data_IF_720282724872
#
_entry.id   IF_720282724872
#
_cell.length_a   1.000
_cell.length_b   1.000
_cell.length_c   1.000
_cell.angle_alpha   90.00
_cell.angle_beta   90.00
_cell.angle_gamma   90.00
#
_symmetry.space_group_name_H-M   'P 1'
#
loop_
_entity.id
_entity.type
_entity.pdbx_description
1 polymer ?
#
# COMPACT_ATOMS: atom_id res chain seq x y z
N UNK A 1 -27.43 3.45 -2.51
CA UNK A 1 -26.89 2.43 -3.33
C UNK A 1 -25.49 2.36 -3.73
N UNK A 2 -25.81 3.08 -5.07
CA UNK A 2 -24.08 3.17 -5.91
C UNK A 2 -23.40 4.50 -5.33
N UNK A 3 -23.84 5.48 -4.74
CA UNK A 3 -22.91 6.36 -4.23
C UNK A 3 -22.59 5.67 -3.15
N UNK A 4 -23.38 5.36 -2.25
CA UNK A 4 -23.33 4.79 -0.56
C UNK A 4 -21.81 3.42 -1.22
N UNK A 5 -21.62 3.20 -1.57
CA UNK A 5 -20.88 1.45 -1.98
C UNK A 5 -19.44 2.42 -2.44
N UNK A 6 -19.11 3.48 -3.13
CA UNK A 6 -18.71 4.22 -3.50
C UNK A 6 -17.48 4.68 -2.57
N UNK A 7 -18.47 5.50 -1.75
CA UNK A 7 -18.09 6.12 0.01
C UNK A 7 -17.15 5.58 0.31
N UNK A 8 -18.07 4.46 1.10
CA UNK A 8 -17.61 3.11 2.08
C UNK A 8 -16.31 2.67 1.82
N UNK A 9 -16.52 2.57 -0.21
CA UNK A 9 -14.58 1.92 -0.30
C UNK A 9 -13.49 3.26 -0.36
N UNK A 10 -14.47 4.48 -0.71
CA UNK A 10 -13.03 5.26 -0.56
C UNK A 10 -12.76 5.69 1.05
N UNK A 11 -13.42 5.60 2.18
CA UNK A 11 -12.95 5.80 3.48
C UNK A 11 -12.13 4.46 3.71
N UNK A 12 -12.43 3.08 3.02
CA UNK A 12 -12.03 1.66 3.35
C UNK A 12 -10.19 2.12 2.96
N UNK A 13 -10.26 2.60 1.73
CA UNK A 13 -8.78 2.65 1.32
C UNK A 13 -8.59 4.00 2.63
N UNK A 14 -8.84 5.42 2.51
CA UNK A 14 -8.02 6.58 3.18
C UNK A 14 -7.59 5.73 4.46
N UNK A 15 -8.20 5.15 4.80
CA UNK A 15 -7.79 4.94 6.39
C UNK A 15 -6.14 3.91 6.43
N UNK A 16 -5.95 2.85 5.72
CA UNK A 16 -4.55 2.06 5.08
C UNK A 16 -3.88 3.33 4.64
N UNK A 17 -4.27 4.05 3.57
CA UNK A 17 -3.72 4.99 3.27
C UNK A 17 -2.74 6.25 4.01
N UNK A 18 -3.28 6.72 4.40
CA UNK A 18 -2.94 7.85 5.59
C UNK A 18 -1.94 7.20 6.88
N UNK A 19 -2.47 6.12 7.28
CA UNK A 19 -1.47 5.53 8.23
C UNK A 19 -0.35 5.00 7.78
N UNK A 20 -0.18 3.99 6.23
CA UNK A 20 0.95 4.23 6.17
C UNK A 20 1.95 5.32 5.77
N UNK A 21 1.29 6.32 5.26
CA UNK A 21 2.16 7.71 5.22
C UNK A 21 2.46 7.99 6.45
N UNK A 22 1.73 8.22 7.25
CA UNK A 22 2.22 8.66 8.68
C UNK A 22 3.63 7.58 9.20
N UNK A 23 3.14 6.14 9.27
CA UNK A 23 4.61 4.85 9.22
C UNK A 23 5.81 5.54 8.59
N UNK A 24 5.63 6.04 7.29
CA UNK A 24 6.77 6.03 6.32
C UNK A 24 7.30 7.56 7.04
N UNK A 25 6.78 8.33 6.85
CA UNK A 25 6.93 10.08 7.32
C UNK A 25 7.67 9.36 8.77
N UNK A 26 7.64 8.59 9.90
CA UNK A 26 7.97 8.65 10.65
C UNK A 26 9.54 7.45 10.89
N UNK A 27 9.42 6.82 9.75
CA UNK A 27 10.55 6.15 9.44
C UNK A 27 12.02 6.81 8.82
N UNK A 28 11.74 8.17 8.38
CA UNK A 28 12.65 9.03 8.13
C UNK A 28 13.58 9.33 9.41
N UNK A 29 13.09 8.98 10.65
CA UNK A 29 13.93 9.47 11.63
C UNK A 29 15.00 7.74 12.08
N UNK A 30 14.59 7.08 11.37
CA UNK A 30 15.35 5.33 11.42
C UNK A 30 15.96 4.94 11.15
N UNK A 31 15.45 5.73 9.54
CA UNK A 31 16.81 5.33 8.63
C UNK A 31 17.33 6.35 7.89
N UNK A 32 19.00 6.35 8.14
CA UNK A 32 20.21 7.65 8.08
C UNK A 32 19.89 8.04 6.97
N UNK A 33 19.74 7.44 5.81
CA UNK A 33 19.88 8.06 4.79
C UNK A 33 18.32 8.12 4.06
N UNK A 34 17.63 8.17 4.72
CA UNK A 34 15.54 8.76 4.36
C UNK A 34 15.13 9.73 4.41
N UNK A 35 15.77 10.64 3.90
CA UNK A 35 14.88 11.85 3.29
C UNK A 35 14.03 12.16 2.41
N UNK A 36 12.56 11.50 3.11
CA UNK A 36 11.67 11.46 1.96
C UNK A 36 10.12 12.72 2.40
N UNK A 37 10.60 13.70 1.84
CA UNK A 37 9.64 15.02 1.52
C UNK A 37 8.02 13.84 1.95
N UNK A 38 7.40 14.85 2.82
CA UNK A 38 5.65 14.29 3.23
C UNK A 38 5.05 13.89 2.19
N UNK A 39 5.30 14.95 0.84
CA UNK A 39 4.40 14.80 -0.49
C UNK A 39 4.71 13.10 -0.86
N UNK A 40 5.69 12.57 -1.01
CA UNK A 40 6.73 11.53 -1.52
C UNK A 40 5.86 10.20 -1.06
N UNK A 41 5.74 10.15 0.62
CA UNK A 41 5.44 9.28 1.67
C UNK A 41 3.78 9.35 1.21
N UNK A 42 3.15 10.37 1.09
CA UNK A 42 1.75 10.09 0.58
C UNK A 42 1.49 9.86 -0.50
N UNK A 43 2.38 9.97 -1.89
CA UNK A 43 2.47 9.29 -2.81
C UNK A 43 2.40 7.89 -2.99
N UNK A 44 3.80 7.91 -2.67
CA UNK A 44 4.05 5.98 -2.29
C UNK A 44 3.14 5.28 -1.85
N UNK A 45 2.28 5.67 -0.67
CA UNK A 45 1.29 5.00 0.22
C UNK A 45 -0.21 5.10 -0.28
N UNK A 46 -0.48 6.42 -1.15
CA UNK A 46 -1.34 6.27 -1.76
C UNK A 46 -1.27 5.68 -2.90
N UNK A 47 -0.55 4.94 -3.97
CA UNK A 47 0.01 4.11 -5.20
C UNK A 47 0.13 2.76 -4.62
N UNK A 48 0.74 2.60 -3.74
CA UNK A 48 0.84 1.46 -3.19
C UNK A 48 -0.38 0.74 -2.43
N UNK A 49 -1.65 1.26 -1.82
CA UNK A 49 -3.08 0.77 -1.25
C UNK A 49 -3.62 0.84 -3.05
N UNK A 50 -3.86 1.57 -3.78
CA UNK A 50 -4.58 1.63 -4.94
C UNK A 50 -4.59 0.94 -6.18
N UNK A 51 -3.24 0.52 -6.14
CA UNK A 51 -2.96 0.19 -7.64
C UNK A 51 -2.58 -1.88 -7.68
N UNK A 52 -2.86 -2.22 -6.37
CA UNK A 52 -3.20 -3.32 -6.25
C UNK A 52 -4.58 -4.00 -6.68
N UNK A 53 -5.75 -2.71 -6.00
CA UNK A 53 -7.51 -2.83 -6.42
C UNK A 53 -7.64 -2.52 -7.90
N UNK A 54 -6.76 -1.46 -8.15
CA UNK A 54 -7.08 -1.15 -9.82
C UNK A 54 -6.36 -2.61 -10.91
N UNK A 55 -5.49 -3.40 -10.69
CA UNK A 55 -5.09 -4.06 -11.25
C UNK A 55 -5.87 -5.48 -10.73
N UNK A 56 -6.15 -5.74 -9.59
CA UNK A 56 -7.22 -6.79 -9.17
C UNK A 56 -8.57 -6.74 -10.30
N UNK A 57 -8.85 -5.08 -10.32
CA UNK A 57 -10.07 -5.14 -11.06
C UNK A 57 -10.01 -4.90 -12.56
N UNK A 58 -8.83 -4.44 -13.07
CA UNK A 58 -9.28 -4.26 -14.88
C UNK A 58 -7.88 -5.36 -15.17
N UNK A 59 -6.74 -5.62 -14.23
CA UNK A 59 -6.32 -6.56 -14.87
C UNK A 59 -6.13 -8.05 -14.94
N UNK A 60 -7.70 -8.01 -13.96
CA UNK A 60 -7.79 -9.75 -14.05
C UNK A 60 -7.80 -10.49 -14.65
N UNK A 61 -8.46 -10.30 -15.80
CA UNK A 61 -8.60 -11.41 -16.71
C UNK A 61 -6.67 -11.89 -17.56
N UNK A 62 -6.14 -10.98 -17.41
CA UNK A 62 -4.57 -11.15 -17.53
C UNK A 62 -3.41 -11.78 -16.38
N UNK A 63 -4.23 -11.15 -14.87
CA UNK A 63 -3.47 -11.70 -13.78
C UNK A 63 -4.47 -12.91 -13.49
N UNK A 64 -5.05 -13.54 -14.28
CA UNK A 64 -5.78 -15.19 -13.65
C UNK A 64 -4.28 -15.53 -13.04
N UNK A 65 -3.27 -15.94 -13.08
CA UNK A 65 -2.25 -16.73 -12.43
C UNK A 65 -2.05 -16.45 -11.09
N UNK A 66 -1.99 -15.11 -10.33
CA UNK A 66 -2.13 -14.48 -9.29
C UNK A 66 -3.22 -14.91 -8.78
N UNK A 67 -4.81 -14.80 -9.37
CA UNK A 67 -5.56 -15.26 -8.75
C UNK A 67 -6.04 -16.85 -8.24
N UNK A 68 -5.47 -17.45 -8.69
CA UNK A 68 -5.24 -18.97 -8.43
C UNK A 68 -4.28 -19.22 -7.50
N UNK A 69 -3.35 -18.36 -7.01
CA UNK A 69 -2.54 -18.38 -6.01
C UNK A 69 -3.34 -18.25 -4.64
N UNK A 70 -3.21 -18.78 -3.63
CA UNK A 70 -3.46 -18.32 -1.72
C UNK A 70 -2.90 -17.13 -2.08
N UNK A 71 -3.38 -16.08 -1.05
CA UNK A 71 -2.52 -14.90 -0.95
C UNK A 71 -2.05 -14.53 -2.39
N UNK A 72 -2.28 -14.30 -3.37
CA UNK A 72 -1.94 -13.92 -4.34
C UNK A 72 -2.21 -12.37 -4.95
N UNK A 73 -3.47 -11.75 -4.15
CA UNK A 73 -3.21 -10.04 -4.06
C UNK A 73 -2.62 -9.51 -2.95
N UNK A 74 -2.08 -10.39 -2.05
CA UNK A 74 -0.79 -9.90 -0.72
C UNK A 74 0.45 -9.72 -1.38
N UNK A 75 0.52 -10.66 -2.35
CA UNK A 75 1.88 -10.33 -3.56
C UNK A 75 1.93 -9.63 -4.23
N UNK A 76 0.83 -9.14 -5.05
CA UNK A 76 0.64 -8.14 -6.30
C UNK A 76 0.89 -6.73 -5.02
N UNK A 77 -0.07 -6.66 -3.69
CA UNK A 77 0.44 -5.59 -3.07
C UNK A 77 2.05 -5.38 -2.78
N UNK A 78 2.52 -6.13 -2.55
CA UNK A 78 4.13 -6.04 -1.70
C UNK A 78 5.08 -6.15 -2.91
N UNK A 79 4.44 -6.27 -3.76
CA UNK A 79 5.24 -5.91 -5.53
C UNK A 79 4.65 -4.60 -5.78
N UNK A 80 3.84 -4.05 -5.46
CA UNK A 80 3.44 -2.97 -5.88
C UNK A 80 4.34 -1.48 -4.95
N UNK A 81 4.03 -2.37 -3.51
CA UNK A 81 4.86 -1.45 -2.50
C UNK A 81 6.46 -1.42 -2.89
N UNK A 82 6.83 -2.63 -3.07
CA UNK A 82 8.37 -2.84 -3.57
C UNK A 82 8.72 -1.72 -4.89
N UNK A 83 7.68 -2.32 -6.23
CA UNK A 83 8.24 -1.35 -7.18
C UNK A 83 7.99 0.35 -6.93
N UNK A 84 6.92 0.58 -6.29
CA UNK A 84 6.89 2.20 -6.19
C UNK A 84 7.73 3.04 -4.92
N UNK A 85 8.78 2.00 -4.09
CA UNK A 85 9.60 2.75 -3.34
C UNK A 85 10.93 2.64 -3.84
N UNK A 86 11.10 1.77 -5.23
CA UNK A 86 12.13 1.46 -6.00
C UNK A 86 12.65 2.75 -6.97
N UNK A 87 11.32 2.95 -7.32
CA UNK A 87 11.09 3.84 -8.42
C UNK A 87 11.08 5.51 -7.78
N UNK A 88 10.72 5.59 -6.73
CA UNK A 88 10.83 7.45 -6.02
C UNK A 88 11.67 7.03 -4.77
N UNK A 89 12.38 6.50 -4.47
CA UNK A 89 13.04 6.64 -3.23
C UNK A 89 14.45 6.91 -3.75
N UNK A 90 15.34 7.85 -2.92
CA UNK A 90 16.98 7.71 -3.58
C UNK A 90 17.65 7.08 -2.32
N UNK A 91 17.48 6.29 -1.54
CA UNK A 91 17.94 5.91 -0.37
C UNK A 91 18.49 4.44 -1.01
N UNK A 92 19.50 3.85 -0.75
CA UNK A 92 20.38 2.57 -0.67
C UNK A 92 19.04 1.35 -0.66
N UNK A 93 19.19 0.84 -1.62
CA UNK A 93 18.56 -0.61 -2.27
C UNK A 93 18.26 -1.45 -0.69
N UNK A 94 19.12 -1.59 0.16
CA UNK A 94 18.69 -2.06 1.03
C UNK A 94 17.30 -1.57 2.17
N UNK A 95 17.96 0.06 1.89
CA UNK A 95 16.48 0.87 2.86
C UNK A 95 15.61 0.66 2.09
N UNK A 96 15.52 1.04 0.71
CA UNK A 96 14.12 0.71 0.09
C UNK A 96 13.27 -0.92 0.27
N UNK A 97 13.95 -1.53 0.00
CA UNK A 97 13.49 -2.92 0.44
C UNK A 97 12.97 -3.01 2.16
N UNK A 98 13.49 -2.54 3.11
CA UNK A 98 12.98 -2.44 4.27
C UNK A 98 11.55 -1.56 4.34
N UNK A 99 11.95 -0.76 4.04
CA UNK A 99 10.52 0.78 3.90
C UNK A 99 9.36 0.33 2.95
N UNK A 100 9.63 -0.58 1.32
CA UNK A 100 8.69 -1.54 1.19
C UNK A 100 7.93 -2.22 2.23
N UNK A 101 8.91 -2.93 2.94
CA UNK A 101 8.21 -4.35 3.81
C UNK A 101 7.55 -3.66 4.99
N UNK A 102 7.88 -2.61 5.14
CA UNK A 102 7.32 -1.82 6.50
C UNK A 102 5.79 -1.12 6.14
N UNK A 103 5.84 -0.84 4.84
CA UNK A 103 4.62 -0.07 4.46
C UNK A 103 3.57 -0.98 4.19
N UNK A 104 4.14 -1.98 3.29
CA UNK A 104 3.15 -3.22 3.05
C UNK A 104 2.48 -3.83 4.16
N UNK A 105 3.56 -4.25 5.39
CA UNK A 105 3.21 -5.04 6.59
C UNK A 105 1.96 -3.90 7.22
N UNK A 106 1.96 -2.26 7.12
CA UNK A 106 0.79 -1.67 8.01
C UNK A 106 0.03 -1.69 6.82
N UNK A 107 0.27 -1.35 5.73
CA UNK A 107 -1.06 -1.91 5.25
C UNK A 107 -1.90 -2.97 5.25
N UNK A 108 -1.38 -3.93 5.07
CA UNK A 108 -1.99 -5.76 5.49
C UNK A 108 -2.66 -5.28 7.07
N UNK A 109 -2.13 -4.68 8.13
CA UNK A 109 -2.25 -5.23 9.53
C UNK A 109 -3.74 -4.05 9.26
N UNK A 110 -3.74 -3.02 8.64
CA UNK A 110 -4.84 -1.91 8.88
C UNK A 110 -5.80 -2.89 8.16
N UNK A 111 -5.93 -3.23 7.06
CA UNK A 111 -6.90 -3.87 6.07
C UNK A 111 -7.23 -5.56 7.25
N UNK A 112 -6.31 -6.00 7.58
CA UNK A 112 -6.78 -7.14 8.55
C UNK A 112 -7.71 -6.84 9.51
N UNK A 113 -7.21 -5.62 10.27
CA UNK A 113 -7.79 -5.12 11.65
C UNK A 113 -9.37 -4.28 11.26
N UNK A 114 -9.38 -3.51 10.22
CA UNK A 114 -10.66 -2.42 10.61
C UNK A 114 -12.06 -3.34 9.92
N UNK A 115 -12.08 -4.40 9.18
CA UNK A 115 -13.58 -5.42 9.49
C UNK A 115 -13.79 -5.63 10.76
N UNK A 116 -13.05 -5.67 11.84
CA UNK A 116 -13.63 -5.67 13.44
C UNK A 116 -13.70 -4.47 13.89
N UNK A 117 -13.81 -3.80 13.08
CA UNK A 117 -14.09 -2.36 13.57
C UNK A 117 -15.78 -2.04 12.62
N UNK A 118 -16.20 -2.77 11.82
CA UNK A 118 -17.59 -2.43 11.22
C UNK A 118 -17.38 -1.22 10.61
N UNK A 119 -15.89 -1.56 9.79
CA UNK A 119 -15.68 -0.38 8.52
C UNK A 119 -15.79 -0.90 7.39
N UNK A 120 -16.24 -2.14 7.28
CA UNK A 120 -16.54 -2.68 5.84
C UNK A 120 -18.19 -3.03 5.62
#
# INVERSE_FOLDING_TARGET
>A
MVFESILSLLISWLIPFIVAAVVLMISSGIFDNWDISPIRSIIIAFFATILPFIFSTFLSPYLSFFYSIPFGNMILSLICWIILVMIISDADILDKLKIAVLGFFVTQIILFVLPYFGIF
#
